data_IF_924407241422
#
_entry.id   IF_924407241422
#
_cell.length_a   1.000
_cell.length_b   1.000
_cell.length_c   1.000
_cell.angle_alpha   90.00
_cell.angle_beta   90.00
_cell.angle_gamma   90.00
#
_symmetry.space_group_name_H-M   'P 1'
#
loop_
_entity.id
_entity.type
_entity.pdbx_description
1 polymer ?
#
# COMPACT_ATOMS: atom_id res chain seq x y z
N UNK A 1 -12.63 0.83 2.56
CA UNK A 1 -13.34 -1.16 1.90
C UNK A 1 -14.64 -1.12 3.63
N UNK A 2 -13.83 -1.76 4.46
CA UNK A 2 -14.58 -2.23 6.01
C UNK A 2 -14.68 -1.19 6.90
N UNK A 3 -14.29 -0.31 7.13
CA UNK A 3 -14.30 0.91 8.10
C UNK A 3 -15.14 2.12 7.78
N UNK A 4 -14.63 1.89 6.36
CA UNK A 4 -14.92 3.60 5.47
C UNK A 4 -15.92 4.59 6.01
N UNK A 5 -17.02 4.48 6.29
CA UNK A 5 -18.12 5.06 6.54
C UNK A 5 -18.46 4.96 8.14
N UNK A 6 -17.58 4.08 8.97
CA UNK A 6 -17.72 4.16 10.09
C UNK A 6 -16.38 5.40 11.34
N UNK A 7 -16.82 5.44 12.43
CA UNK A 7 -16.03 6.50 13.54
C UNK A 7 -14.89 6.62 13.19
N UNK A 8 -13.89 5.37 13.11
CA UNK A 8 -12.69 4.90 12.31
C UNK A 8 -12.36 5.23 11.07
N UNK A 9 -12.62 5.24 10.15
CA UNK A 9 -12.71 5.77 8.83
C UNK A 9 -13.11 7.13 8.55
N UNK A 10 -14.06 7.60 9.12
CA UNK A 10 -14.15 9.31 9.08
C UNK A 10 -12.97 10.48 9.68
N UNK A 11 -12.71 9.66 11.00
CA UNK A 11 -11.62 10.26 12.02
C UNK A 11 -10.41 10.13 10.94
N UNK A 12 -10.15 8.65 10.03
CA UNK A 12 -8.51 8.84 9.67
C UNK A 12 -8.33 9.54 8.72
N UNK A 13 -9.91 9.42 7.70
CA UNK A 13 -9.24 10.46 6.48
C UNK A 13 -10.09 11.70 6.70
N UNK A 14 -10.14 12.02 7.58
CA UNK A 14 -11.31 13.27 7.68
C UNK A 14 -12.54 13.86 7.12
N UNK A 15 -13.54 12.66 6.92
CA UNK A 15 -14.68 12.42 6.17
C UNK A 15 -16.16 13.11 7.05
N UNK A 16 -16.70 13.77 6.35
CA UNK A 16 -18.25 14.35 7.11
C UNK A 16 -18.77 12.44 6.93
N UNK A 17 -19.96 12.38 7.33
CA UNK A 17 -20.53 11.05 7.17
C UNK A 17 -21.27 10.94 6.11
N UNK A 18 -21.87 12.11 5.58
CA UNK A 18 -22.27 12.06 4.22
C UNK A 18 -21.03 11.77 2.75
N UNK A 19 -19.93 12.62 2.95
CA UNK A 19 -19.24 12.39 1.93
C UNK A 19 -18.70 10.22 2.05
N UNK A 20 -18.55 10.05 3.30
CA UNK A 20 -18.20 8.94 3.52
C UNK A 20 -18.98 7.66 2.92
N UNK A 21 -20.48 7.93 3.36
CA UNK A 21 -21.36 7.04 2.93
C UNK A 21 -21.49 7.70 0.62
N UNK A 22 -21.63 8.20 0.28
CA UNK A 22 -21.59 8.44 -0.87
C UNK A 22 -20.00 8.42 -1.82
N UNK A 23 -19.04 7.69 -0.91
CA UNK A 23 -17.72 7.46 -1.47
C UNK A 23 -17.68 5.74 -1.07
N UNK A 24 -18.11 5.34 -0.25
CA UNK A 24 -17.94 3.84 0.24
C UNK A 24 -17.49 2.80 -1.23
N UNK A 25 -18.08 2.46 -2.06
CA UNK A 25 -18.05 1.73 -3.30
C UNK A 25 -16.94 2.12 -3.71
N UNK A 26 -16.46 3.30 -4.20
CA UNK A 26 -15.06 3.92 -4.61
C UNK A 26 -14.04 3.49 -3.62
N UNK A 27 -14.13 3.65 -2.41
CA UNK A 27 -13.58 3.33 -1.22
C UNK A 27 -13.24 1.69 -0.94
N UNK A 28 -14.01 0.96 -1.29
CA UNK A 28 -14.51 -0.13 -1.21
C UNK A 28 -12.96 -1.13 -2.52
N UNK A 29 -13.59 -0.70 -3.76
CA UNK A 29 -12.91 -0.70 -5.08
C UNK A 29 -11.23 -0.37 -4.70
N UNK A 30 -10.67 0.90 -3.94
CA UNK A 30 -9.70 1.01 -3.75
C UNK A 30 -8.39 0.42 -2.29
N UNK A 31 -9.64 -0.24 -1.93
CA UNK A 31 -9.44 -1.11 -0.90
C UNK A 31 -8.58 -2.61 -1.62
N UNK A 32 -9.20 -2.86 -2.38
CA UNK A 32 -9.47 -4.31 -3.05
C UNK A 32 -8.05 -4.43 -4.06
N UNK A 33 -8.09 -3.10 -4.81
CA UNK A 33 -6.51 -2.79 -5.54
C UNK A 33 -5.27 -3.09 -4.85
N UNK A 34 -5.61 -2.32 -3.88
CA UNK A 34 -4.57 -2.41 -2.37
C UNK A 34 -4.06 -3.87 -1.73
N UNK A 35 -5.23 -4.67 -1.67
CA UNK A 35 -5.46 -5.86 -1.62
C UNK A 35 -4.83 -6.69 -2.38
N UNK A 36 -4.68 -6.25 -3.92
CA UNK A 36 -3.65 -7.30 -4.67
C UNK A 36 -2.08 -7.01 -4.56
N UNK A 37 -1.72 -5.14 -4.13
CA UNK A 37 -0.41 -5.25 -3.86
C UNK A 37 0.09 -6.02 -2.63
N UNK A 38 -0.98 -6.22 -1.55
CA UNK A 38 -0.46 -6.71 -0.54
C UNK A 38 -0.27 -8.52 -0.65
N UNK A 39 -1.39 -9.27 -1.61
CA UNK A 39 -1.20 -10.37 -2.09
C UNK A 39 -0.07 -10.32 -2.74
N UNK A 40 0.19 -9.52 -3.55
CA UNK A 40 1.93 -9.36 -4.60
C UNK A 40 2.72 -9.64 -3.47
N UNK A 41 2.79 -8.97 -2.35
CA UNK A 41 4.32 -8.83 -1.27
C UNK A 41 4.58 -10.23 -0.73
N UNK A 42 2.89 -11.05 -0.46
CA UNK A 42 3.14 -11.99 0.15
C UNK A 42 3.45 -13.11 -0.27
N UNK A 43 2.92 -12.55 -1.87
CA UNK A 43 3.23 -13.96 -2.82
C UNK A 43 4.92 -14.03 -2.97
N UNK A 44 5.34 -12.91 -3.06
CA UNK A 44 7.33 -12.43 -3.40
C UNK A 44 8.04 -12.85 -2.11
N UNK A 45 7.38 -13.08 -1.17
CA UNK A 45 8.17 -14.12 0.25
C UNK A 45 7.37 -15.12 0.52
N UNK A 46 6.44 -15.53 0.22
CA UNK A 46 6.20 -17.26 -0.12
C UNK A 46 7.47 -17.44 -0.83
N UNK A 47 7.67 -17.44 -1.95
CA UNK A 47 8.53 -17.57 -3.12
C UNK A 47 10.17 -17.63 -3.43
N UNK A 48 9.83 -16.51 -1.92
CA UNK A 48 11.31 -15.44 -2.09
C UNK A 48 12.07 -15.11 -3.12
N UNK A 49 11.10 -14.43 -4.01
CA UNK A 49 11.28 -13.90 -5.09
C UNK A 49 11.55 -12.36 -4.81
N UNK A 50 12.77 -11.87 -5.21
CA UNK A 50 13.40 -10.47 -4.81
C UNK A 50 12.50 -9.33 -6.12
N UNK A 51 12.70 -10.32 -7.21
CA UNK A 51 12.10 -9.07 -8.17
C UNK A 51 10.90 -8.79 -7.44
N UNK A 52 9.27 -9.56 -7.16
CA UNK A 52 8.44 -9.32 -7.00
C UNK A 52 8.37 -8.48 -5.94
N UNK A 53 9.19 -8.61 -5.03
CA UNK A 53 8.80 -7.53 -3.78
C UNK A 53 9.37 -6.57 -3.63
N UNK A 54 10.10 -5.90 -4.50
CA UNK A 54 11.02 -5.35 -5.13
C UNK A 54 9.44 -4.31 -5.99
N UNK A 55 9.10 -4.62 -7.32
CA UNK A 55 7.70 -4.21 -7.92
C UNK A 55 7.08 -3.60 -7.19
N UNK A 56 6.36 -4.55 -6.39
CA UNK A 56 5.11 -4.12 -5.38
C UNK A 56 5.55 -3.17 -4.34
N UNK A 57 6.50 -3.20 -3.50
CA UNK A 57 6.89 -1.81 -2.70
C UNK A 57 7.26 -1.00 -3.49
N UNK A 58 7.80 -0.66 -4.61
CA UNK A 58 7.96 0.78 -5.77
C UNK A 58 6.82 0.83 -5.75
N UNK A 59 5.75 0.08 -6.56
CA UNK A 59 4.05 0.38 -6.95
C UNK A 59 2.95 1.13 -5.18
N UNK A 60 3.68 0.27 -3.84
CA UNK A 60 3.03 0.83 -2.37
C UNK A 60 3.90 2.12 -2.46
N UNK A 61 4.99 2.59 -2.90
CA UNK A 61 5.82 4.02 -2.31
C UNK A 61 4.85 5.22 -3.24
N UNK A 62 4.90 4.79 -4.93
CA UNK A 62 4.19 5.54 -5.41
C UNK A 62 2.92 5.86 -5.53
N UNK A 63 2.26 4.73 -5.23
CA UNK A 63 0.61 5.74 -4.68
C UNK A 63 0.66 6.05 -3.16
N UNK A 64 0.96 5.63 -2.14
CA UNK A 64 1.36 5.77 -0.83
C UNK A 64 1.61 7.61 -1.14
N UNK A 65 3.05 7.98 -1.80
CA UNK A 65 2.98 9.42 -2.72
C UNK A 65 2.52 9.95 -3.03
N UNK A 66 1.52 9.30 -3.83
CA UNK A 66 0.37 10.28 -4.73
C UNK A 66 -0.71 10.25 -3.90
N UNK A 67 -1.43 9.14 -3.04
CA UNK A 67 -2.31 9.46 -1.75
C UNK A 67 -1.98 10.63 -1.36
N UNK A 68 -0.81 10.57 -0.39
CA UNK A 68 -0.23 11.24 0.51
C UNK A 68 0.10 12.82 0.07
N UNK A 69 -0.21 12.80 -1.32
CA UNK A 69 -0.06 14.58 -1.56
C UNK A 69 -1.37 14.68 -2.03
N UNK A 70 -2.35 14.05 -2.66
CA UNK A 70 -3.75 14.36 -2.98
C UNK A 70 -4.92 13.98 -2.52
N UNK A 71 -4.96 13.21 -1.09
CA UNK A 71 -5.79 12.85 -0.52
C UNK A 71 -5.74 13.38 0.63
N UNK A 72 -5.23 12.91 1.61
CA UNK A 72 -4.10 12.77 3.27
C UNK A 72 -2.72 12.94 3.54
N UNK A 73 -2.42 13.74 3.91
CA UNK A 73 -1.18 13.45 4.46
C UNK A 73 -0.07 12.00 5.43
N UNK A 74 -1.74 11.96 6.16
CA UNK A 74 -1.40 10.63 6.70
C UNK A 74 -0.92 9.01 6.06
N UNK A 75 -1.76 9.45 4.50
CA UNK A 75 -0.96 8.29 3.66
C UNK A 75 0.42 8.22 3.47
N UNK A 76 1.13 9.17 3.07
CA UNK A 76 2.26 9.04 3.53
C UNK A 76 2.84 7.82 4.60
N UNK A 77 2.59 8.39 5.46
CA UNK A 77 3.33 8.16 6.85
C UNK A 77 2.88 7.00 7.51
N UNK A 78 1.47 6.28 6.66
CA UNK A 78 1.35 5.01 7.14
C UNK A 78 1.11 4.10 5.81
N UNK A 79 1.36 4.41 4.47
CA UNK A 79 1.97 3.62 3.52
C UNK A 79 3.01 3.70 2.37
N UNK A 80 3.65 5.03 2.47
CA UNK A 80 5.02 5.15 1.27
C UNK A 80 5.90 4.69 2.27
N UNK A 81 6.05 5.83 3.66
CA UNK A 81 7.27 5.33 4.48
C UNK A 81 7.50 3.86 4.79
N UNK A 82 6.82 3.62 5.19
CA UNK A 82 6.99 1.74 5.77
C UNK A 82 7.40 0.94 4.75
N UNK A 83 6.98 1.29 3.20
CA UNK A 83 7.29 0.73 1.74
C UNK A 83 8.70 1.09 1.52
N UNK A 84 9.45 2.66 2.05
CA UNK A 84 10.42 2.72 1.73
C UNK A 84 11.53 1.69 2.62
N UNK A 85 11.29 1.67 3.82
CA UNK A 85 12.26 1.12 5.09
C UNK A 85 12.17 -0.25 4.45
N UNK A 86 11.08 -1.10 3.81
CA UNK A 86 10.86 -2.29 3.70
C UNK A 86 11.99 -2.72 3.01
N UNK A 87 11.49 -1.82 1.33
CA UNK A 87 12.84 -1.62 0.28
C UNK A 87 14.11 -1.42 0.45
N UNK A 88 14.23 -0.69 1.18
CA UNK A 88 15.38 -0.49 1.77
C UNK A 88 16.00 -1.46 2.66
N UNK A 89 15.52 -2.63 3.47
CA UNK A 89 15.42 -3.73 3.86
C UNK A 89 16.14 -4.89 2.82
N UNK A 90 14.81 -5.12 1.79
CA UNK A 90 15.33 -5.77 0.80
C UNK A 90 16.57 -5.94 -0.16
N UNK A 91 16.77 -4.21 -0.36
CA UNK A 91 18.10 -3.98 -1.08
C UNK A 91 18.92 -4.16 -0.48
N UNK A 92 19.09 -4.64 0.77
CA UNK A 92 20.45 -4.58 1.75
C UNK A 92 20.09 -5.91 1.87
N UNK A 93 19.54 -6.44 2.13
CA UNK A 93 19.58 -8.21 3.13
C UNK A 93 19.20 -9.17 2.14
N UNK A 94 18.00 -9.05 1.32
CA UNK A 94 17.75 -9.86 0.07
C UNK A 94 18.86 -9.60 -0.97
N UNK A 95 19.39 -10.85 -1.34
CA UNK A 95 20.47 -10.66 -2.43
C UNK A 95 20.01 -11.47 -3.48
N UNK A 96 20.76 -10.44 -4.84
CA UNK A 96 19.77 -11.21 -6.20
C UNK A 96 20.56 -13.31 -6.31
N UNK A 97 19.32 -13.57 -6.52
CA UNK A 97 19.64 -14.80 -7.09
C UNK A 97 20.88 -15.12 -8.18
N UNK A 98 21.80 -14.96 -8.16
CA UNK A 98 23.10 -15.37 -8.90
C UNK A 98 22.34 -15.85 -10.65
N UNK A 99 21.93 -15.21 -11.37
CA UNK A 99 22.00 -15.43 -12.25
C UNK A 99 23.05 -16.77 -13.31
N UNK A 100 22.48 -17.88 -13.32
CA UNK A 100 23.38 -19.05 -13.72
C UNK A 100 22.86 -18.43 -15.20
N UNK A 101 24.32 -18.03 -16.02
CA UNK A 101 23.67 -18.20 -17.41
C UNK A 101 24.13 -19.44 -18.14
#
# INVERSE_FOLDING_TARGET
MFFWNKPLGLKTFNLTQELADATVTLAANQGLYNGFLAAGLIFGLATNNRVFKIFFLACVIVAGVYGGATAVPKIFFTQALPALIALALVLTLDKPKARNA
#
